data_IF_884473275899
#
_entry.id   IF_884473275899
#
_cell.length_a   1.000
_cell.length_b   1.000
_cell.length_c   1.000
_cell.angle_alpha   90.00
_cell.angle_beta   90.00
_cell.angle_gamma   90.00
#
_symmetry.space_group_name_H-M   'P 1'
#
loop_
_entity.id
_entity.type
_entity.pdbx_description
1 polymer ?
#
# COMPACT_ATOMS: atom_id res chain seq x y z
N UNK A 1 -7.38 19.43 14.46
CA UNK A 1 -6.22 18.84 14.34
C UNK A 1 -6.37 18.37 13.27
N UNK A 2 -4.52 17.90 12.77
CA UNK A 2 -4.94 17.23 12.07
C UNK A 2 -4.76 15.41 12.01
N UNK A 3 -5.47 14.31 11.96
CA UNK A 3 -5.44 13.75 12.41
C UNK A 3 -4.59 12.63 11.72
N UNK A 4 -3.34 12.19 12.12
CA UNK A 4 -2.28 11.48 11.87
C UNK A 4 -2.50 10.11 12.38
N UNK A 5 -2.89 9.28 11.05
CA UNK A 5 -2.77 8.03 10.82
C UNK A 5 -1.80 6.87 10.91
N UNK A 6 -0.28 7.83 10.20
CA UNK A 6 0.96 6.77 10.43
C UNK A 6 2.02 7.74 10.85
N UNK A 7 2.73 7.42 12.39
CA UNK A 7 3.38 7.89 12.39
C UNK A 7 5.12 7.05 12.85
N UNK A 8 6.18 7.37 12.38
CA UNK A 8 7.36 6.98 11.82
C UNK A 8 8.52 8.13 12.71
N UNK A 9 9.23 7.07 13.52
CA UNK A 9 10.33 8.19 13.87
C UNK A 9 11.31 7.02 14.36
N UNK A 10 13.21 7.36 13.94
CA UNK A 10 13.88 6.94 14.40
C UNK A 10 14.03 5.41 13.59
N UNK A 11 13.46 4.79 12.85
CA UNK A 11 13.48 3.51 12.54
C UNK A 11 14.52 3.36 11.71
N UNK A 12 14.95 1.73 12.45
CA UNK A 12 16.15 0.96 11.87
C UNK A 12 16.03 -0.23 11.95
N UNK A 13 16.04 -0.85 10.74
CA UNK A 13 15.87 -2.35 10.87
C UNK A 13 17.04 -2.82 9.99
N UNK A 14 17.26 -4.62 10.54
CA UNK A 14 18.41 -5.60 10.00
C UNK A 14 17.51 -6.97 9.28
N UNK A 15 18.62 -7.11 8.06
CA UNK A 15 18.97 -8.54 7.88
C UNK A 15 19.73 -9.18 8.45
N UNK A 16 19.24 -10.15 9.34
CA UNK A 16 20.34 -10.90 9.95
C UNK A 16 21.14 -9.59 11.54
N UNK A 17 22.50 -9.23 10.80
CA UNK A 17 23.43 -8.31 10.67
C UNK A 17 24.05 -7.11 10.48
N UNK A 18 22.93 -7.15 9.10
CA UNK A 18 23.03 -6.59 8.12
C UNK A 18 22.27 -5.53 8.46
N UNK A 19 22.50 -4.00 8.95
CA UNK A 19 21.31 -2.73 8.76
C UNK A 19 20.77 -2.41 7.03
N UNK A 20 19.54 -2.41 6.77
CA UNK A 20 19.80 -1.29 5.94
C UNK A 20 18.36 -0.52 6.05
N UNK A 21 17.87 0.11 7.38
CA UNK A 21 17.46 1.19 6.95
C UNK A 21 17.73 1.84 8.55
N UNK A 22 17.66 3.29 8.20
CA UNK A 22 18.85 4.17 8.99
C UNK A 22 17.97 5.40 9.50
N UNK A 23 17.52 5.35 10.97
CA UNK A 23 17.19 6.55 11.33
C UNK A 23 16.07 7.22 10.66
N UNK A 24 15.28 6.60 9.88
CA UNK A 24 13.93 7.18 8.88
C UNK A 24 12.47 7.42 10.01
N UNK A 25 12.08 8.69 9.46
CA UNK A 25 11.49 9.79 9.89
C UNK A 25 10.01 10.01 9.02
N UNK A 26 8.99 9.80 9.35
CA UNK A 26 7.79 10.78 8.57
C UNK A 26 6.41 10.22 9.42
N UNK A 27 5.39 11.25 8.38
CA UNK A 27 4.26 11.22 9.05
C UNK A 27 3.18 11.19 7.70
N UNK A 28 2.15 10.67 8.02
CA UNK A 28 1.04 10.24 6.83
C UNK A 28 -0.33 11.14 7.88
N UNK A 29 -0.86 11.86 7.29
CA UNK A 29 -1.88 12.60 7.65
C UNK A 29 -3.48 11.85 6.91
N UNK A 30 -4.36 12.04 7.61
CA UNK A 30 -5.60 11.89 6.98
C UNK A 30 -5.85 12.20 5.80
N UNK A 31 -6.27 11.04 4.87
CA UNK A 31 -6.47 11.79 2.94
C UNK A 31 -4.95 12.06 2.45
N UNK A 32 -3.61 11.58 2.67
CA UNK A 32 -2.86 12.28 2.20
C UNK A 32 -2.17 10.66 1.24
N UNK A 33 -1.35 11.30 0.32
CA UNK A 33 -0.40 10.31 -0.27
C UNK A 33 0.84 10.45 -0.23
N UNK A 34 1.81 9.48 -0.02
CA UNK A 34 3.15 9.60 0.51
C UNK A 34 3.50 8.83 -0.48
N UNK A 35 4.62 9.15 -1.35
CA UNK A 35 5.43 8.43 -2.16
C UNK A 35 6.88 8.72 -1.52
N UNK A 36 7.52 7.31 -1.99
CA UNK A 36 8.31 6.93 -1.82
C UNK A 36 9.78 6.38 -2.59
N UNK A 37 10.20 7.43 -3.26
CA UNK A 37 11.30 7.44 -4.15
C UNK A 37 12.32 6.66 -3.74
N UNK A 38 13.30 6.20 -4.51
CA UNK A 38 14.37 5.33 -4.79
C UNK A 38 14.66 4.13 -5.73
N UNK A 39 16.17 3.56 -5.98
CA UNK A 39 16.23 2.61 -6.86
C UNK A 39 16.17 1.55 -6.39
N UNK A 40 16.10 0.19 -6.72
CA UNK A 40 16.41 -1.03 -6.38
C UNK A 40 17.28 -1.20 -6.02
N UNK A 41 16.84 -2.10 -4.36
CA UNK A 41 17.66 -2.19 -3.34
C UNK A 41 17.91 -0.69 -1.92
N UNK A 42 17.67 -0.08 -2.82
CA UNK A 42 17.46 1.28 -1.91
C UNK A 42 17.03 1.04 -0.30
N UNK A 43 15.88 0.50 -0.21
CA UNK A 43 15.59 -0.18 1.32
C UNK A 43 13.74 0.28 1.08
N UNK A 44 13.35 0.53 -0.27
CA UNK A 44 11.78 0.91 0.01
C UNK A 44 10.93 -0.22 0.71
N UNK A 45 10.98 -1.60 -0.21
CA UNK A 45 10.06 -2.75 -0.02
C UNK A 45 10.17 -2.96 1.58
N UNK A 46 12.03 -2.74 2.02
CA UNK A 46 11.88 -2.82 3.57
C UNK A 46 11.70 -2.16 4.84
N UNK A 47 11.36 -0.77 4.34
CA UNK A 47 10.60 0.06 4.82
C UNK A 47 9.11 -0.34 5.38
N UNK A 48 8.64 -0.46 4.33
CA UNK A 48 7.12 -1.39 4.14
C UNK A 48 6.39 -2.09 4.73
N UNK A 49 7.62 -3.06 4.40
CA UNK A 49 7.64 -4.50 5.49
C UNK A 49 7.91 -4.30 6.53
N UNK A 50 8.66 -3.71 6.77
CA UNK A 50 9.02 -3.31 8.67
C UNK A 50 7.42 -2.46 9.37
N UNK A 51 7.29 -1.80 8.62
CA UNK A 51 5.70 -1.09 8.79
C UNK A 51 4.37 -1.67 8.98
N UNK A 52 4.87 -2.83 8.18
CA UNK A 52 3.51 -3.96 8.28
C UNK A 52 3.97 -5.06 9.19
N UNK A 53 4.89 -4.89 9.94
CA UNK A 53 5.14 -6.07 10.88
C UNK A 53 5.69 -7.20 10.32
N UNK A 54 6.11 -7.50 9.01
CA UNK A 54 6.63 -8.73 8.16
C UNK A 54 7.90 -8.82 8.32
N UNK A 55 8.99 -7.93 9.13
CA UNK A 55 10.23 -7.47 9.60
C UNK A 55 10.71 -7.83 10.89
N UNK A 56 11.67 -8.76 11.30
CA UNK A 56 11.29 -9.13 12.25
C UNK A 56 12.56 -8.31 12.92
N UNK A 57 13.81 -7.85 12.94
CA UNK A 57 14.68 -7.08 13.70
C UNK A 57 14.14 -5.37 13.13
N UNK A 58 14.19 -4.77 14.19
CA UNK A 58 13.50 -2.87 13.99
C UNK A 58 14.11 -2.79 15.31
N UNK A 59 14.29 -1.15 15.42
CA UNK A 59 14.09 -0.11 16.34
C UNK A 59 13.62 1.15 16.33
N UNK A 60 13.25 1.96 16.82
CA UNK A 60 12.33 3.24 16.31
C UNK A 60 10.59 3.00 17.26
N UNK A 61 10.30 4.02 16.48
CA UNK A 61 8.86 3.86 16.84
C UNK A 61 7.97 3.96 15.61
N UNK A 62 6.66 3.22 15.64
CA UNK A 62 5.93 2.99 15.00
C UNK A 62 4.73 3.54 15.27
N UNK A 63 3.72 4.18 14.86
CA UNK A 63 2.37 4.32 15.49
C UNK A 63 1.51 4.56 14.78
N UNK A 64 0.53 3.63 14.51
CA UNK A 64 -0.56 3.46 13.39
C UNK A 64 -2.11 3.83 14.69
N UNK A 65 -2.44 5.08 14.19
CA UNK A 65 -3.91 5.58 14.53
C UNK A 65 -3.54 5.85 16.13
N UNK A 66 -2.28 6.37 16.41
CA UNK A 66 -2.61 6.62 17.77
C UNK A 66 -1.90 5.74 18.55
N UNK A 67 -1.25 4.62 18.30
CA UNK A 67 -1.29 3.09 19.02
C UNK A 67 0.28 2.71 18.76
N UNK A 68 0.80 2.40 19.32
CA UNK A 68 2.39 1.81 19.09
C UNK A 68 1.77 0.47 18.67
N UNK A 69 2.52 -0.07 17.15
CA UNK A 69 2.41 -0.82 16.61
C UNK A 69 3.97 -1.65 16.12
N UNK A 70 5.20 -1.07 16.94
CA UNK A 70 6.12 -1.65 16.53
C UNK A 70 6.58 -3.47 17.01
N UNK A 71 6.93 -4.09 16.08
CA UNK A 71 7.08 -5.12 16.68
C UNK A 71 6.01 -6.33 17.18
N UNK A 72 5.19 -5.44 16.53
CA UNK A 72 3.55 -6.39 16.47
C UNK A 72 3.50 -7.12 15.11
N UNK A 73 2.43 -8.34 15.75
CA UNK A 73 2.40 -9.35 14.32
C UNK A 73 1.76 -8.60 13.39
N UNK A 74 2.52 -9.13 12.03
CA UNK A 74 1.63 -8.83 10.45
C UNK A 74 -0.07 -8.85 10.75
N UNK A 75 -0.64 -9.57 11.25
CA UNK A 75 -2.08 -9.57 11.31
C UNK A 75 -2.93 -8.95 12.52
N UNK A 76 -1.93 -8.22 13.43
CA UNK A 76 -2.34 -7.51 14.29
C UNK A 76 -2.10 -6.23 13.72
N UNK A 77 -1.58 -5.44 12.76
CA UNK A 77 -1.25 -4.34 12.24
C UNK A 77 -2.56 -4.41 11.27
N UNK A 78 -2.60 -5.46 10.53
CA UNK A 78 -4.10 -5.48 9.54
C UNK A 78 -4.88 -4.92 9.90
N UNK A 79 -5.42 -5.99 11.25
CA UNK A 79 -6.51 -5.75 12.15
C UNK A 79 -6.70 -4.61 12.32
N UNK A 80 -5.78 -3.61 12.97
CA UNK A 80 -5.87 -1.97 12.95
C UNK A 80 -6.19 -1.15 11.75
N UNK A 81 -6.03 -2.02 10.61
CA UNK A 81 -6.37 -0.65 9.26
C UNK A 81 -5.42 -0.54 8.83
N UNK A 82 -4.17 -1.71 8.65
CA UNK A 82 -3.12 -1.23 7.63
C UNK A 82 -3.23 -2.31 6.58
N UNK A 83 -3.00 -2.48 5.47
CA UNK A 83 -2.99 -3.20 4.45
C UNK A 83 -1.62 -3.05 3.43
N UNK A 84 -0.40 -4.25 3.03
CA UNK A 84 0.12 -3.93 2.22
C UNK A 84 0.29 -4.77 1.25
N UNK A 85 -0.07 -4.04 -0.25
CA UNK A 85 -0.25 -4.89 -1.31
C UNK A 85 1.91 -4.79 -1.79
N UNK A 86 1.89 -6.19 -1.92
CA UNK A 86 3.65 -6.21 -2.33
C UNK A 86 3.62 -6.75 -3.94
N UNK A 87 4.71 -6.32 -4.16
CA UNK A 87 4.80 -6.47 -5.69
C UNK A 87 5.28 -7.40 -6.57
N UNK A 88 4.47 -7.79 -7.47
CA UNK A 88 3.91 -9.12 -7.80
C UNK A 88 2.50 -9.17 -7.94
N UNK A 89 1.56 -8.50 -6.99
CA UNK A 89 0.18 -8.59 -7.08
C UNK A 89 -0.44 -9.64 -6.72
N UNK A 90 0.12 -10.58 -5.70
CA UNK A 90 -0.68 -11.73 -5.13
C UNK A 90 -2.23 -11.83 -5.14
N UNK A 91 -2.60 -12.53 -5.92
CA UNK A 91 -4.27 -12.92 -5.47
C UNK A 91 -3.99 -14.42 -5.45
N UNK A 92 -4.97 -14.95 -5.01
CA UNK A 92 -6.03 -16.31 -4.91
C UNK A 92 -5.81 -16.73 -6.43
N UNK A 93 -5.27 -17.12 -7.25
CA UNK A 93 -4.98 -17.99 -8.48
C UNK A 93 -6.42 -18.83 -8.96
N UNK A 94 -6.77 -19.85 -7.81
CA UNK A 94 -7.71 -20.37 -7.62
C UNK A 94 -9.04 -20.24 -7.75
N UNK A 95 -9.23 -19.34 -6.69
CA UNK A 95 -10.32 -18.07 -6.68
C UNK A 95 -10.96 -17.09 -7.94
N UNK A 96 -11.94 -17.07 -8.11
CA UNK A 96 -12.88 -16.04 -9.12
C UNK A 96 -12.43 -14.78 -8.65
N UNK A 97 -12.87 -13.68 -9.69
CA UNK A 97 -12.60 -12.37 -8.74
C UNK A 97 -13.36 -11.65 -7.59
N UNK A 98 -14.90 -12.26 -7.74
CA UNK A 98 -15.44 -12.16 -6.48
C UNK A 98 -15.20 -12.83 -5.73
N UNK A 99 -14.59 -14.02 -5.51
CA UNK A 99 -14.18 -14.76 -4.45
C UNK A 99 -12.88 -14.05 -3.71
N UNK A 100 -12.30 -13.50 -4.82
CA UNK A 100 -10.98 -13.02 -4.44
C UNK A 100 -11.67 -11.53 -3.26
N UNK A 101 -12.41 -10.74 -3.63
CA UNK A 101 -13.02 -9.59 -3.26
C UNK A 101 -14.02 -9.73 -2.10
N UNK A 102 -14.46 -10.91 -1.82
CA UNK A 102 -14.59 -11.78 -0.64
C UNK A 102 -13.82 -11.95 0.68
N UNK A 103 -12.48 -11.94 0.38
CA UNK A 103 -11.22 -11.84 1.34
C UNK A 103 -11.09 -10.47 1.87
N UNK A 104 -11.33 -9.62 0.85
CA UNK A 104 -11.38 -8.47 1.22
C UNK A 104 -12.39 -7.98 2.39
N UNK A 105 -13.59 -8.30 1.92
CA UNK A 105 -14.76 -7.76 3.02
C UNK A 105 -14.54 -8.94 4.39
N UNK A 106 -14.25 -9.92 4.50
CA UNK A 106 -14.16 -10.42 5.01
C UNK A 106 -13.13 -10.20 6.66
N UNK A 107 -12.07 -8.92 5.62
CA UNK A 107 -11.00 -8.59 6.69
C UNK A 107 -11.91 -6.97 7.03
N UNK A 108 -12.43 -6.62 6.34
CA UNK A 108 -13.26 -5.15 6.53
C UNK A 108 -13.97 -5.84 7.46
N UNK A 109 -15.30 -6.64 7.84
CA UNK A 109 -15.71 -7.21 9.03
C UNK A 109 -15.00 -6.98 10.25
N UNK A 110 -13.76 -8.23 10.24
CA UNK A 110 -12.62 -8.31 11.32
C UNK A 110 -12.01 -7.22 11.98
N UNK A 111 -11.97 -5.61 10.78
CA UNK A 111 -12.13 -4.53 10.95
C UNK A 111 -12.96 -3.60 12.09
N UNK A 112 -14.11 -4.46 11.77
CA UNK A 112 -15.51 -3.33 12.37
C UNK A 112 -15.82 -2.91 11.40
N UNK A 113 -15.99 -2.76 10.24
CA UNK A 113 -15.98 -1.55 9.17
C UNK A 113 -16.86 -2.51 8.57
N UNK A 114 -17.85 -1.95 7.73
CA UNK A 114 -18.92 -2.26 6.85
C UNK A 114 -17.93 -2.70 5.65
N UNK A 115 -18.32 -4.25 4.92
CA UNK A 115 -17.66 -3.77 3.24
C UNK A 115 -18.21 -3.14 2.55
N UNK A 116 -17.36 -2.36 1.81
CA UNK A 116 -17.71 -1.36 0.67
C UNK A 116 -19.19 -2.09 -0.57
N UNK A 117 -19.99 -1.26 -0.91
CA UNK A 117 -20.68 -2.68 -1.82
C UNK A 117 -20.12 -2.48 -3.37
N UNK A 118 -20.30 -3.92 -3.55
CA UNK A 118 -19.90 -3.93 -4.99
C UNK A 118 -20.05 -3.00 -6.30
N UNK A 119 -21.27 -2.21 -6.08
CA UNK A 119 -21.35 -0.75 -7.12
C UNK A 119 -20.07 0.00 -6.97
N UNK A 120 -19.89 0.40 -5.76
CA UNK A 120 -18.36 1.25 -5.59
C UNK A 120 -17.50 0.73 -6.03
N UNK A 121 -16.94 -0.79 -5.78
CA UNK A 121 -15.90 -1.44 -6.10
C UNK A 121 -15.71 -1.14 -7.93
N UNK A 122 -17.43 -1.42 -8.26
CA UNK A 122 -16.88 -1.35 -9.84
C UNK A 122 -17.10 -0.07 -10.87
N UNK A 123 -17.26 1.15 -10.07
CA UNK A 123 -17.46 2.22 -10.05
C UNK A 123 -15.65 2.28 -10.36
N UNK A 124 -14.64 2.12 -9.53
CA UNK A 124 -13.25 1.89 -9.65
C UNK A 124 -12.60 1.10 -9.93
N UNK A 125 -13.14 0.19 -10.84
CA UNK A 125 -12.66 -0.91 -11.05
C UNK A 125 -13.65 -1.57 -12.49
N UNK A 126 -13.71 -1.24 -12.96
CA UNK A 126 -14.47 -1.04 -14.02
C UNK A 126 -14.23 -2.91 -15.20
N UNK A 127 -13.53 -2.91 -15.17
CA UNK A 127 -12.77 -4.07 -16.12
C UNK A 127 -12.44 -5.18 -15.24
N UNK A 128 -12.89 -4.70 -14.26
CA UNK A 128 -13.06 -6.43 -13.09
C UNK A 128 -14.17 -6.74 -13.24
N UNK A 129 -15.24 -6.38 -13.19
CA UNK A 129 -16.74 -6.33 -13.30
C UNK A 129 -17.37 -7.09 -15.00
N UNK A 130 -16.82 -6.61 -15.73
CA UNK A 130 -16.91 -7.56 -17.36
C UNK A 130 -16.15 -9.12 -16.49
N UNK A 131 -15.55 -9.48 -16.36
CA UNK A 131 -14.96 -10.62 -15.88
C UNK A 131 -15.04 -11.46 -14.64
N UNK A 132 -15.86 -10.84 -13.93
CA UNK A 132 -16.33 -11.20 -12.34
C UNK A 132 -16.44 -12.42 -12.17
N UNK A 133 -16.34 -13.26 -12.91
CA UNK A 133 -16.63 -14.77 -12.41
C UNK A 133 -15.31 -15.20 -12.96
N UNK A 134 -14.74 -15.20 -13.64
CA UNK A 134 -13.23 -15.57 -13.98
C UNK A 134 -12.31 -15.82 -12.96
N UNK A 135 -11.32 -17.06 -12.75
CA UNK A 135 -10.56 -17.29 -12.13
C UNK A 135 -9.22 -16.29 -12.50
N UNK A 136 -8.69 -15.77 -11.19
CA UNK A 136 -7.74 -14.92 -11.01
C UNK A 136 -6.73 -15.61 -11.79
N UNK A 137 -6.03 -16.85 -11.51
CA UNK A 137 -4.84 -16.95 -12.41
C UNK A 137 -4.80 -17.47 -13.78
N UNK A 138 -6.17 -16.36 -14.11
CA UNK A 138 -6.11 -16.69 -16.04
C UNK A 138 -6.01 -15.08 -16.27
N UNK A 139 -6.26 -14.00 -15.16
CA UNK A 139 -5.91 -12.58 -15.29
C UNK A 139 -4.19 -12.31 -16.19
N UNK A 140 -4.14 -11.22 -16.82
CA UNK A 140 -2.68 -10.48 -17.19
C UNK A 140 -2.34 -10.15 -15.91
N UNK A 141 -1.31 -9.71 -15.70
CA UNK A 141 -0.42 -9.09 -14.79
C UNK A 141 -1.40 -7.46 -14.39
N UNK A 142 -1.87 -6.84 -15.08
CA UNK A 142 -2.14 -6.06 -15.55
C UNK A 142 -3.42 -5.85 -14.04
N UNK A 143 -4.18 -7.10 -14.72
CA UNK A 143 -5.05 -7.06 -14.27
C UNK A 143 -5.04 -8.26 -13.04
N UNK A 144 -4.09 -8.83 -12.56
CA UNK A 144 -4.06 -8.98 -11.41
C UNK A 144 -3.53 -7.99 -9.99
N UNK A 145 -2.96 -7.08 -11.13
CA UNK A 145 -2.80 -5.88 -10.13
C UNK A 145 -4.15 -5.01 -9.50
N UNK A 146 -4.71 -4.96 -10.68
CA UNK A 146 -6.02 -4.69 -10.68
C UNK A 146 -6.99 -5.00 -9.45
N UNK A 147 -6.32 -6.45 -9.40
CA UNK A 147 -7.60 -7.17 -8.29
C UNK A 147 -7.03 -7.38 -7.04
N UNK A 148 -5.73 -7.01 -6.74
CA UNK A 148 -5.03 -7.13 -5.48
C UNK A 148 -5.15 -5.43 -5.42
N UNK A 149 -5.34 -4.60 -5.81
CA UNK A 149 -5.72 -3.17 -5.52
C UNK A 149 -7.35 -3.42 -5.03
N UNK A 150 -8.28 -3.54 -5.78
CA UNK A 150 -9.85 -3.81 -5.91
C UNK A 150 -10.06 -4.57 -4.51
N UNK A 151 -8.92 -5.72 -4.33
CA UNK A 151 -9.40 -6.91 -2.88
C UNK A 151 -9.05 -5.70 -1.24
N UNK A 152 -7.74 -4.70 -2.07
CA UNK A 152 -7.52 -4.16 -0.43
C UNK A 152 -8.16 -2.68 -0.34
N UNK A 153 -9.08 -2.23 -1.31
CA UNK A 153 -10.14 -1.53 -1.37
C UNK A 153 -11.34 -1.78 -0.72
N UNK A 154 -11.79 -2.84 -1.09
CA UNK A 154 -12.79 -3.60 -0.48
C UNK A 154 -12.73 -3.97 0.87
N UNK A 155 -11.06 -4.37 1.61
CA UNK A 155 -10.90 -4.23 2.53
C UNK A 155 -10.53 -3.18 3.95
N UNK A 156 -11.13 -1.92 3.41
CA UNK A 156 -11.47 -0.55 3.86
C UNK A 156 -10.48 -0.44 5.19
N UNK A 157 -9.02 -0.29 4.79
CA UNK A 157 -7.91 0.09 5.55
C UNK A 157 -7.98 1.41 5.90
N UNK A 158 -7.35 2.00 7.01
CA UNK A 158 -7.35 3.32 7.13
C UNK A 158 -6.22 3.60 6.27
N UNK A 159 -4.89 3.16 5.96
CA UNK A 159 -3.69 3.20 4.82
C UNK A 159 -3.44 2.47 4.37
N UNK A 160 -3.07 2.26 3.27
CA UNK A 160 -2.53 1.32 1.96
C UNK A 160 -1.34 1.73 1.81
N UNK A 161 -0.60 0.43 1.99
CA UNK A 161 0.85 0.64 1.55
C UNK A 161 1.31 0.05 0.26
N UNK A 162 2.10 0.45 -0.93
CA UNK A 162 1.87 0.06 -2.09
C UNK A 162 3.61 0.03 -2.55
N UNK A 163 3.82 -1.51 -2.45
CA UNK A 163 5.14 -1.40 -3.27
C UNK A 163 5.44 -2.14 -4.52
N UNK A 164 5.45 -0.85 -5.45
CA UNK A 164 5.95 -0.84 -6.47
C UNK A 164 4.77 -1.32 -7.82
N UNK A 165 4.04 -0.62 -7.35
CA UNK A 165 2.46 -1.41 -7.89
C UNK A 165 2.80 -1.11 -9.69
N UNK A 166 3.52 -0.66 -10.38
CA UNK A 166 3.83 -0.23 -11.74
C UNK A 166 4.54 -1.86 -12.35
N UNK A 167 5.46 -2.19 -11.39
CA UNK A 167 6.22 -3.09 -11.57
C UNK A 167 6.41 -4.78 -12.05
N UNK A 168 6.65 -4.23 -13.80
CA UNK A 168 6.69 -5.64 -14.09
C UNK A 168 5.53 -5.34 -15.41
N UNK A 169 4.71 -4.20 -15.61
CA UNK A 169 3.28 -3.74 -15.79
C UNK A 169 3.53 -2.94 -17.22
N UNK A 170 3.03 -3.13 -18.29
CA UNK A 170 3.17 -2.64 -19.41
C UNK A 170 2.61 -1.03 -19.01
N UNK A 171 2.90 0.27 -19.90
CA UNK A 171 2.59 1.78 -19.40
C UNK A 171 0.83 1.89 -19.11
N UNK A 172 0.26 1.35 -20.07
CA UNK A 172 -1.26 1.47 -19.84
C UNK A 172 -1.48 0.87 -18.99
N UNK A 173 -1.10 -0.30 -18.48
CA UNK A 173 -1.73 -1.31 -17.45
C UNK A 173 -1.32 -0.40 -16.48
N UNK A 174 -0.05 -0.12 -16.28
CA UNK A 174 0.11 1.01 -15.14
C UNK A 174 -0.36 1.94 -14.88
N UNK A 175 -0.48 2.99 -15.74
CA UNK A 175 -1.92 4.11 -15.86
C UNK A 175 -2.99 3.86 -15.37
N UNK A 176 -3.77 2.91 -15.72
CA UNK A 176 -4.95 2.24 -15.35
C UNK A 176 -5.03 1.82 -13.95
N UNK A 177 -3.93 1.26 -13.05
CA UNK A 177 -3.60 1.09 -11.92
C UNK A 177 -3.52 2.30 -10.86
N UNK A 178 -2.63 3.06 -11.51
CA UNK A 178 -2.00 4.42 -10.60
C UNK A 178 -3.98 4.92 -10.58
N UNK A 179 -4.80 5.22 -12.01
CA UNK A 179 -5.85 6.26 -11.75
C UNK A 179 -7.13 5.57 -10.86
N UNK A 180 -7.04 4.42 -10.76
CA UNK A 180 -7.47 3.42 -9.85
C UNK A 180 -7.26 3.76 -8.42
N UNK A 181 -5.55 4.17 -7.77
CA UNK A 181 -5.20 4.14 -6.89
C UNK A 181 -5.61 5.96 -6.33
N UNK A 182 -5.76 6.78 -7.32
CA UNK A 182 -5.83 8.50 -7.00
C UNK A 182 -7.28 8.04 -6.80
N UNK A 183 -8.26 7.38 -7.48
CA UNK A 183 -9.46 7.19 -6.61
C UNK A 183 -10.22 7.13 -5.68
N UNK A 184 -8.99 5.44 -4.68
CA UNK A 184 -9.13 5.72 -4.01
C UNK A 184 -8.86 6.73 -2.97
N UNK A 185 -7.81 7.17 -3.30
CA UNK A 185 -7.28 8.26 -2.08
C UNK A 185 -8.74 9.37 -2.35
N UNK A 186 -8.94 10.23 -3.51
CA UNK A 186 -10.09 11.09 -3.53
C UNK A 186 -11.22 9.93 -2.51
N UNK A 187 -11.55 9.20 -2.50
CA UNK A 187 -12.31 8.85 -1.91
C UNK A 187 -11.87 8.20 -0.16
N UNK A 188 -10.71 9.18 0.73
CA UNK A 188 -10.84 9.23 1.47
C UNK A 188 -9.49 8.99 2.41
N UNK A 189 -8.67 7.46 1.29
CA UNK A 189 -7.85 6.49 1.98
C UNK A 189 -6.59 6.92 2.25
N UNK A 190 -5.92 6.85 3.26
CA UNK A 190 -4.60 7.15 2.96
C UNK A 190 -3.36 6.29 2.59
N UNK A 191 -2.49 7.10 1.64
CA UNK A 191 -1.70 5.74 1.01
C UNK A 191 -0.25 6.14 1.36
N UNK A 192 0.59 5.35 1.03
CA UNK A 192 2.18 5.56 0.85
C UNK A 192 2.57 4.21 -0.42
N UNK A 193 3.47 4.83 -1.15
CA UNK A 193 3.28 4.19 -2.47
C UNK A 193 5.22 4.17 -2.65
N UNK A 194 5.45 3.23 -2.39
CA UNK A 194 7.55 2.76 -2.75
C UNK A 194 7.40 2.90 -4.55
N UNK A 195 7.79 3.78 -5.26
CA UNK A 195 8.33 3.22 -6.61
C UNK A 195 9.39 4.26 -6.77
N UNK A 196 10.04 3.41 -8.31
CA UNK A 196 11.26 4.14 -8.71
C UNK A 196 11.47 5.16 -9.87
N UNK A 197 9.98 5.07 -10.42
CA UNK A 197 9.50 6.54 -11.77
C UNK A 197 8.43 7.52 -10.83
N UNK A 198 9.06 8.71 -10.31
CA UNK A 198 8.08 9.62 -10.07
C UNK A 198 6.60 10.54 -10.68
N UNK A 199 7.27 9.89 -12.13
CA UNK A 199 5.89 10.01 -12.79
C UNK A 199 4.39 9.90 -12.44
N UNK A 200 4.92 8.44 -11.94
CA UNK A 200 3.71 7.79 -11.55
C UNK A 200 2.90 8.15 -9.80
N UNK A 201 3.17 8.93 -9.51
CA UNK A 201 3.02 9.50 -8.04
C UNK A 201 2.49 10.76 -8.34
N UNK A 202 2.41 11.55 -9.57
CA UNK A 202 2.21 12.50 -10.23
C UNK A 202 0.24 12.80 -9.87
N UNK A 203 -0.22 13.72 -8.67
CA UNK A 203 -1.45 13.09 -8.82
C UNK A 203 -1.99 12.20 -7.80
N UNK A 204 -1.40 11.37 -7.38
CA UNK A 204 -1.26 10.02 -6.41
C UNK A 204 -1.40 11.02 -5.01
N UNK A 205 0.18 11.60 -4.82
CA UNK A 205 0.70 12.07 -3.57
C UNK A 205 0.71 13.33 -3.54
N UNK A 206 0.93 13.89 -2.67
CA UNK A 206 0.95 15.15 -1.98
C UNK A 206 2.34 15.91 -1.56
N UNK A 207 3.39 14.75 -1.03
CA UNK A 207 4.23 14.78 -0.90
C UNK A 207 5.16 13.78 -1.06
N UNK A 208 6.75 13.45 -1.38
CA UNK A 208 7.63 12.63 -1.42
C UNK A 208 8.90 13.03 -0.63
N UNK A 209 9.38 11.32 0.14
CA UNK A 209 10.95 11.38 0.01
C UNK A 209 11.41 10.24 -0.47
N UNK A 210 12.74 10.68 -1.08
CA UNK A 210 13.85 9.96 -1.34
C UNK A 210 14.77 9.28 -0.91
N UNK A 211 14.81 7.69 -1.10
CA UNK A 211 15.50 6.70 0.01
C UNK A 211 16.96 6.04 -0.99
N UNK A 212 18.32 6.42 0.07
CA UNK A 212 19.12 5.74 -0.78
C UNK A 212 19.88 5.54 0.02
N UNK A 213 20.01 3.60 0.13
CA UNK A 213 20.85 3.06 1.08
C UNK A 213 20.44 3.16 2.26
N UNK A 214 19.25 2.92 2.33
CA UNK A 214 18.25 3.22 3.52
C UNK A 214 18.36 4.01 4.91
N UNK A 215 18.80 5.55 3.94
CA UNK A 215 18.38 6.21 4.69
C UNK A 215 17.75 7.63 3.59
N UNK A 216 16.96 8.02 4.53
CA UNK A 216 16.13 9.88 4.00
C UNK A 216 16.97 10.92 3.56
N UNK A 217 17.20 11.19 2.01
CA UNK A 217 18.36 11.91 1.13
C UNK A 217 17.71 13.23 1.12
N UNK A 218 16.32 13.18 0.80
CA UNK A 218 15.69 14.48 0.14
C UNK A 218 14.10 14.39 0.46
N UNK A 219 13.33 15.46 0.52
CA UNK A 219 12.15 15.42 1.19
C UNK A 219 11.27 16.40 -0.19
N UNK A 220 9.86 16.56 -0.64
CA UNK A 220 9.89 17.18 -1.66
C UNK A 220 8.32 17.13 -1.56
N UNK A 221 7.24 18.26 -1.58
CA UNK A 221 6.09 18.76 -1.46
C UNK A 221 5.68 18.39 -3.02
N UNK A 222 4.88 17.72 -3.45
CA UNK A 222 4.40 18.06 -4.95
C UNK A 222 3.68 18.90 -4.86
N UNK A 223 3.32 19.94 -5.92
CA UNK A 223 2.53 21.00 -6.26
C UNK A 223 0.75 19.76 -6.57
N UNK A 224 -0.24 20.38 -6.06
CA UNK A 224 -1.20 19.65 -6.06
C UNK A 224 -2.11 20.09 -7.64
#
# INVERSE_FOLDING_TARGET
MSDVVLKVEELRSWYGRSQVLWDLGFTVHAGEGLGIIGHNGAGKSTLLRTIAGVHERMQGSIELLGQDVLGRRPHDISRRGLTLVREGAPVFGDLTIVENLAMGATLAARRNRTPLPMSEVWEVFPVLNEMSERKAGYLSGGQRQMLALATSFVSQPSILLLDEPSAGLAPEAAATAFEAVSRMRQAGLCIVIAEQNIEWLAGVTSHTFEIESGRMVRQEELAA
#
